data_IF_962578356348
#
_entry.id   IF_962578356348
#
_cell.length_a   1.000
_cell.length_b   1.000
_cell.length_c   1.000
_cell.angle_alpha   90.00
_cell.angle_beta   90.00
_cell.angle_gamma   90.00
#
_symmetry.space_group_name_H-M   'P 1'
#
loop_
_entity.id
_entity.type
_entity.pdbx_description
1 polymer ?
#
# COMPACT_ATOMS: atom_id res chain seq x y z
N UNK A 1 -21.38 -1.46 -59.84
CA UNK A 1 -19.94 -1.31 -59.33
C UNK A 1 -18.96 -0.43 -58.57
N UNK A 2 -19.89 0.04 -57.02
CA UNK A 2 -18.68 0.82 -56.47
C UNK A 2 -18.91 0.50 -54.95
N UNK A 3 -17.14 0.39 -55.23
CA UNK A 3 -16.69 -0.36 -54.13
C UNK A 3 -16.47 1.01 -52.66
N UNK A 4 -17.44 0.23 -51.84
CA UNK A 4 -17.14 1.12 -50.71
C UNK A 4 -15.97 0.96 -49.91
N UNK A 5 -15.16 1.84 -49.93
CA UNK A 5 -14.06 2.10 -48.51
C UNK A 5 -14.70 2.05 -47.17
N UNK A 6 -14.44 1.24 -46.54
CA UNK A 6 -14.82 0.83 -44.92
C UNK A 6 -13.43 2.30 -44.58
N UNK A 7 -13.65 3.50 -44.01
CA UNK A 7 -12.46 4.40 -43.55
C UNK A 7 -12.22 3.50 -42.24
N UNK A 8 -11.48 2.78 -41.81
CA UNK A 8 -10.82 2.44 -40.30
C UNK A 8 -10.42 3.66 -40.02
N UNK A 9 -11.40 4.48 -39.21
CA UNK A 9 -10.35 5.45 -38.22
C UNK A 9 -10.21 4.57 -37.08
N UNK A 10 -9.08 3.87 -37.10
CA UNK A 10 -7.86 4.32 -35.76
C UNK A 10 -7.98 4.95 -34.94
N UNK A 11 -8.56 5.44 -33.99
CA UNK A 11 -8.13 6.28 -33.11
C UNK A 11 -7.02 5.64 -32.09
N UNK A 12 -5.49 6.29 -32.46
CA UNK A 12 -4.52 5.52 -31.34
C UNK A 12 -5.27 6.66 -30.50
N UNK A 13 -5.69 5.88 -29.19
CA UNK A 13 -5.61 6.45 -28.27
C UNK A 13 -4.04 7.22 -27.63
N UNK A 14 -3.89 8.13 -27.28
CA UNK A 14 -3.00 8.78 -26.98
C UNK A 14 -2.71 7.91 -25.43
N UNK A 15 -1.53 7.15 -25.56
CA UNK A 15 -1.23 6.68 -24.16
C UNK A 15 -0.94 7.58 -23.38
N UNK A 16 -1.50 7.57 -21.97
CA UNK A 16 -1.48 8.83 -21.05
C UNK A 16 -0.48 8.55 -20.58
N UNK A 17 0.90 9.57 -20.67
CA UNK A 17 2.06 9.41 -20.43
C UNK A 17 2.40 9.85 -19.13
N UNK A 18 2.35 9.03 -17.83
CA UNK A 18 2.11 9.44 -16.79
C UNK A 18 3.80 9.75 -15.97
N UNK A 19 3.76 11.26 -15.79
CA UNK A 19 5.15 11.76 -15.18
C UNK A 19 5.37 12.17 -14.02
N UNK A 20 4.35 13.02 -13.29
CA UNK A 20 4.11 13.70 -12.29
C UNK A 20 3.36 12.95 -11.16
N UNK A 21 4.18 12.18 -10.20
CA UNK A 21 2.86 11.45 -8.96
C UNK A 21 2.79 12.60 -7.55
N UNK A 22 1.90 12.90 -7.08
CA UNK A 22 1.65 13.15 -5.88
C UNK A 22 1.63 11.98 -4.65
N UNK A 23 2.09 12.00 -3.85
CA UNK A 23 2.16 11.21 -2.46
C UNK A 23 1.71 12.32 -1.59
N UNK A 24 0.92 11.60 -0.76
CA UNK A 24 0.33 12.54 0.25
C UNK A 24 0.72 11.06 1.61
N UNK A 25 1.52 11.82 2.64
CA UNK A 25 2.23 11.17 3.74
C UNK A 25 3.64 10.79 3.64
N UNK A 26 4.57 11.35 4.24
CA UNK A 26 5.90 11.37 4.04
C UNK A 26 6.07 10.33 5.10
N UNK A 27 5.68 9.25 5.60
CA UNK A 27 5.72 7.94 6.29
C UNK A 27 6.26 7.34 5.70
N UNK A 28 6.78 5.48 6.24
CA UNK A 28 7.27 4.90 5.82
C UNK A 28 6.06 4.36 4.26
N UNK A 29 5.24 4.49 4.53
CA UNK A 29 4.78 3.92 2.78
C UNK A 29 4.60 4.69 2.00
N UNK A 30 4.20 6.30 2.41
CA UNK A 30 4.75 7.58 1.42
C UNK A 30 6.18 7.83 0.85
N UNK A 31 7.18 7.92 1.93
CA UNK A 31 8.37 7.65 1.52
C UNK A 31 8.83 5.96 0.87
N UNK A 32 8.32 5.53 1.31
CA UNK A 32 8.56 4.34 0.13
C UNK A 32 8.10 4.14 -1.03
N UNK A 33 6.80 4.78 -1.31
CA UNK A 33 6.46 4.84 -2.41
C UNK A 33 7.04 6.02 -3.63
N UNK A 34 7.44 7.03 -3.05
CA UNK A 34 8.08 7.99 -3.69
C UNK A 34 9.74 7.91 -3.58
N UNK A 35 10.55 6.86 -3.20
CA UNK A 35 11.61 6.35 -3.68
C UNK A 35 11.81 5.49 -4.69
N UNK A 36 10.75 4.55 -4.96
CA UNK A 36 10.59 3.91 -6.04
C UNK A 36 9.92 4.63 -7.09
N UNK A 37 9.27 5.14 -7.03
CA UNK A 37 8.62 6.24 -8.30
C UNK A 37 9.82 7.02 -8.96
N UNK A 38 10.99 7.70 -8.08
CA UNK A 38 11.83 8.32 -8.15
C UNK A 38 13.13 7.75 -9.02
N UNK A 39 13.39 6.47 -8.36
CA UNK A 39 14.04 5.33 -9.16
C UNK A 39 13.56 4.83 -10.91
N UNK A 40 12.39 5.09 -11.15
CA UNK A 40 11.85 5.07 -12.09
C UNK A 40 11.49 6.06 -12.93
N UNK A 41 11.90 7.24 -12.72
CA UNK A 41 11.72 7.80 -13.45
C UNK A 41 10.62 9.58 -13.04
N UNK A 42 9.64 9.57 -12.22
CA UNK A 42 8.67 10.00 -12.11
C UNK A 42 9.29 11.15 -11.22
N UNK A 43 8.66 12.16 -11.78
CA UNK A 43 9.11 13.64 -10.91
C UNK A 43 7.77 13.23 -9.45
N UNK A 44 8.02 13.75 -8.14
CA UNK A 44 7.19 13.15 -7.16
C UNK A 44 7.36 13.89 -5.93
N UNK A 45 6.21 14.69 -6.11
CA UNK A 45 5.98 15.37 -4.62
C UNK A 45 5.62 15.25 -3.60
N UNK A 46 6.27 15.09 -2.65
CA UNK A 46 6.04 14.61 -1.32
C UNK A 46 5.19 15.48 -0.43
N UNK A 47 4.53 14.77 0.00
CA UNK A 47 3.33 15.69 0.53
C UNK A 47 3.22 15.43 2.28
N UNK A 48 3.47 16.20 3.33
CA UNK A 48 2.48 16.06 4.45
C UNK A 48 2.26 17.46 4.81
N UNK A 49 1.28 17.32 6.10
CA UNK A 49 0.86 18.08 6.77
C UNK A 49 1.57 19.32 7.71
N UNK A 50 2.93 18.78 8.12
CA UNK A 50 4.18 19.61 8.55
C UNK A 50 5.75 19.68 8.07
N UNK A 51 6.14 20.91 8.21
CA UNK A 51 7.65 20.69 7.75
C UNK A 51 8.14 19.18 8.51
N UNK A 52 8.31 19.20 9.36
CA UNK A 52 8.88 18.19 10.44
C UNK A 52 8.96 16.93 9.66
N UNK A 53 7.43 16.25 9.20
CA UNK A 53 7.15 14.73 8.81
C UNK A 53 7.71 14.81 7.01
N UNK A 54 7.82 16.05 6.61
CA UNK A 54 8.30 16.05 5.19
C UNK A 54 10.02 15.84 5.42
N UNK A 55 10.46 16.62 6.12
CA UNK A 55 12.20 16.74 6.01
C UNK A 55 12.62 15.30 6.72
N UNK A 56 11.25 14.39 7.39
CA UNK A 56 11.90 13.38 8.34
C UNK A 56 12.03 11.99 7.72
N UNK A 57 10.70 12.16 6.03
CA UNK A 57 10.88 11.36 5.12
C UNK A 57 11.86 11.14 4.03
N UNK A 58 11.88 12.53 3.83
CA UNK A 58 13.10 13.09 3.22
C UNK A 58 14.85 12.23 3.59
N UNK A 59 14.63 12.65 4.58
CA UNK A 59 16.08 11.91 5.13
C UNK A 59 16.22 10.66 5.23
N UNK A 60 14.95 9.47 5.85
CA UNK A 60 14.53 8.48 5.58
C UNK A 60 14.98 8.43 4.42
N UNK A 61 14.38 8.43 2.94
CA UNK A 61 14.47 8.32 1.66
C UNK A 61 16.60 8.35 1.43
N UNK A 62 17.40 9.33 1.79
CA UNK A 62 18.53 9.88 1.79
C UNK A 62 19.32 8.47 2.38
N UNK A 63 18.79 8.24 3.37
CA UNK A 63 19.97 7.52 4.42
C UNK A 63 19.44 5.99 4.14
N UNK A 64 18.59 5.54 3.46
CA UNK A 64 17.38 4.22 3.06
C UNK A 64 19.03 3.98 1.55
N UNK A 65 19.21 4.77 0.59
CA UNK A 65 19.61 5.12 -0.61
C UNK A 65 21.24 5.15 0.11
N UNK A 66 21.81 6.05 0.39
CA UNK A 66 23.31 6.25 1.04
C UNK A 66 23.79 4.39 1.50
N UNK A 67 22.89 3.97 2.18
CA UNK A 67 23.41 2.38 2.72
C UNK A 67 23.27 1.31 1.98
N UNK A 68 22.12 1.49 0.76
CA UNK A 68 22.48 0.74 -0.48
C UNK A 68 23.73 0.93 -1.29
N UNK A 69 24.26 2.30 -1.13
CA UNK A 69 25.06 2.61 -2.14
C UNK A 69 26.33 1.99 -1.49
N UNK A 70 26.32 2.20 -0.44
CA UNK A 70 27.49 1.73 1.10
C UNK A 70 27.86 0.21 0.74
N UNK A 71 26.61 -0.71 0.39
CA UNK A 71 26.61 -1.98 0.47
C UNK A 71 26.87 -2.12 -0.82
N UNK A 72 27.24 -2.00 -2.29
CA UNK A 72 27.31 -1.51 -3.64
C UNK A 72 25.97 -2.35 -4.12
N UNK A 73 24.83 -2.23 -3.12
CA UNK A 73 23.50 -2.38 -3.84
C UNK A 73 22.79 -1.53 -4.51
N UNK A 74 23.56 -0.48 -4.80
CA UNK A 74 22.78 0.41 -5.74
C UNK A 74 24.10 1.47 -6.20
N UNK A 75 24.08 2.30 -7.15
CA UNK A 75 24.97 2.89 -7.94
C UNK A 75 24.98 4.70 -7.31
N UNK A 76 26.18 4.76 -6.86
CA UNK A 76 25.59 6.27 -6.36
C UNK A 76 24.96 7.08 -8.12
N UNK A 77 25.34 6.93 -9.27
CA UNK A 77 25.10 7.95 -10.22
C UNK A 77 22.89 7.60 -9.83
N UNK A 78 22.78 6.22 -9.72
CA UNK A 78 21.40 5.93 -10.30
C UNK A 78 20.36 6.95 -9.06
N UNK A 79 21.23 7.14 -7.56
CA UNK A 79 20.67 7.47 -6.32
C UNK A 79 20.85 9.59 -6.25
N UNK A 80 21.73 9.88 -7.40
CA UNK A 80 22.02 11.30 -7.58
C UNK A 80 20.92 11.50 -8.65
N UNK A 81 20.54 10.90 -9.21
CA UNK A 81 19.70 11.09 -10.92
C UNK A 81 18.17 10.71 -10.08
N UNK A 82 17.92 10.18 -9.20
CA UNK A 82 16.75 10.00 -8.56
C UNK A 82 16.02 11.05 -7.46
N UNK A 83 17.58 11.78 -6.66
CA UNK A 83 17.00 12.58 -5.88
C UNK A 83 16.75 13.78 -5.96
N UNK A 84 16.96 14.89 -7.13
CA UNK A 84 16.10 15.62 -7.32
C UNK A 84 14.71 15.56 -8.11
N UNK A 85 14.43 14.53 -7.88
CA UNK A 85 12.92 14.07 -8.95
C UNK A 85 12.39 14.24 -7.66
N UNK A 86 12.55 13.67 -6.18
CA UNK A 86 11.70 13.97 -5.16
C UNK A 86 11.66 15.35 -4.71
N UNK A 87 10.49 16.34 -4.38
CA UNK A 87 10.01 17.42 -4.05
C UNK A 87 9.50 17.16 -3.05
N UNK A 88 9.89 17.83 -1.93
CA UNK A 88 9.14 18.28 -0.25
C UNK A 88 8.24 19.46 -0.56
N UNK A 89 6.84 18.90 -0.22
CA UNK A 89 5.98 20.41 -0.06
C UNK A 89 5.18 19.95 1.38
N UNK A 90 4.32 21.04 1.13
CA UNK A 90 2.78 21.73 2.26
C UNK A 90 2.47 22.26 1.91
N UNK A 91 2.24 22.55 0.16
CA UNK A 91 1.17 22.55 -0.66
C UNK A 91 0.68 21.88 -0.96
N UNK A 92 -1.12 21.56 -1.09
CA UNK A 92 -1.65 20.43 -1.26
C UNK A 92 -1.93 21.31 -2.96
N UNK A 93 -1.52 22.28 -3.28
CA UNK A 93 -2.17 22.86 -5.05
C UNK A 93 -1.09 22.22 -5.72
N UNK A 94 -0.05 21.46 -4.85
CA UNK A 94 1.39 21.25 -6.42
C UNK A 94 0.42 19.76 -6.54
N UNK A 95 -0.69 19.07 -6.02
CA UNK A 95 -1.14 18.11 -6.83
C UNK A 95 -2.13 18.41 -8.03
N UNK A 96 -1.55 19.83 -8.33
CA UNK A 96 -2.84 19.86 -9.72
C UNK A 96 -1.88 19.68 -10.68
N UNK A 97 -0.32 19.42 -10.22
CA UNK A 97 0.71 18.95 -11.14
C UNK A 97 0.59 17.81 -11.79
N UNK A 98 -0.02 16.85 -10.98
CA UNK A 98 0.17 15.42 -10.64
C UNK A 98 -0.83 14.52 -11.86
N UNK A 99 -0.29 13.78 -12.32
CA UNK A 99 -1.10 12.59 -12.97
C UNK A 99 -1.98 11.55 -12.29
N UNK A 100 -0.82 11.53 -11.56
CA UNK A 100 -1.78 9.98 -10.45
C UNK A 100 -1.38 11.04 -8.97
N UNK A 101 -2.22 10.83 -8.68
CA UNK A 101 -2.22 11.16 -6.45
C UNK A 101 -2.31 9.92 -6.00
N UNK A 102 -0.94 9.32 -5.26
CA UNK A 102 -1.47 8.07 -4.44
C UNK A 102 -1.10 8.78 -2.53
N UNK A 103 -2.51 8.68 -1.88
CA UNK A 103 -2.42 8.58 -0.44
C UNK A 103 -2.12 7.57 -0.08
N UNK A 104 -1.49 8.18 1.17
CA UNK A 104 -0.20 7.09 2.19
C UNK A 104 -0.56 7.67 3.45
N UNK A 105 -2.10 8.64 4.01
CA UNK A 105 -2.16 8.94 5.05
C UNK A 105 -2.18 7.86 6.25
N UNK A 106 -2.93 8.26 7.67
CA UNK A 106 -3.32 7.28 8.57
C UNK A 106 -4.21 6.55 8.12
N UNK A 107 -4.94 5.46 8.54
CA UNK A 107 -5.57 4.47 7.76
C UNK A 107 -7.21 4.82 8.82
N UNK A 108 -7.58 5.91 8.39
CA UNK A 108 -8.80 6.47 8.79
C UNK A 108 -9.18 7.18 7.85
N UNK A 109 -10.82 6.47 7.39
CA UNK A 109 -11.78 6.33 6.45
C UNK A 109 -12.11 8.38 6.40
N UNK A 110 -12.82 8.60 7.46
CA UNK A 110 -12.94 10.19 7.63
C UNK A 110 -11.63 11.00 6.89
N UNK A 111 -10.25 10.38 7.77
CA UNK A 111 -9.44 11.44 7.13
C UNK A 111 -9.51 11.50 5.27
N UNK A 112 -9.03 9.76 5.05
CA UNK A 112 -8.88 9.96 3.98
C UNK A 112 -10.14 10.60 2.98
N UNK A 113 -11.06 10.19 3.44
CA UNK A 113 -12.21 11.18 2.27
C UNK A 113 -12.45 12.31 2.74
N UNK A 114 -11.79 12.95 3.24
CA UNK A 114 -11.84 14.52 3.77
C UNK A 114 -10.41 15.00 2.91
N UNK A 115 -9.54 14.40 2.31
CA UNK A 115 -8.18 14.21 1.66
C UNK A 115 -8.47 14.38 0.43
N UNK A 116 -9.60 13.11 0.03
CA UNK A 116 -9.94 12.68 -1.36
C UNK A 116 -11.18 14.14 -2.04
N UNK A 117 -11.79 14.31 -0.82
CA UNK A 117 -12.87 15.61 -0.92
C UNK A 117 -12.76 16.87 -1.79
N UNK A 118 -11.08 17.61 -1.09
CA UNK A 118 -9.93 18.68 -0.98
C UNK A 118 -8.96 18.58 -2.55
N UNK A 119 -8.58 17.06 -2.80
CA UNK A 119 -8.48 16.43 -4.07
C UNK A 119 -8.98 16.64 -5.42
N UNK A 120 -10.69 16.82 -5.25
CA UNK A 120 -11.24 16.76 -5.77
C UNK A 120 -11.50 18.27 -6.79
N UNK A 121 -11.15 19.10 -6.15
CA UNK A 121 -11.18 20.61 -6.84
C UNK A 121 -9.71 21.34 -7.39
N UNK A 122 -8.81 20.60 -7.36
CA UNK A 122 -7.19 20.61 -6.94
C UNK A 122 -6.90 19.95 -8.54
N UNK A 123 -6.94 18.78 -8.38
CA UNK A 123 -6.44 17.92 -9.22
C UNK A 123 -7.11 18.17 -11.41
N UNK A 124 -6.42 17.76 -12.05
CA UNK A 124 -7.14 17.60 -13.27
C UNK A 124 -8.09 16.19 -13.44
N UNK A 125 -8.86 16.75 -14.52
CA UNK A 125 -10.34 16.02 -14.76
C UNK A 125 -9.32 14.27 -15.06
N UNK A 126 -8.52 14.05 -15.79
CA UNK A 126 -7.93 13.00 -16.06
C UNK A 126 -6.84 12.54 -14.81
N UNK A 127 -7.13 13.25 -13.78
CA UNK A 127 -5.64 12.85 -12.63
C UNK A 127 -6.65 11.21 -12.15
N UNK A 128 -6.02 10.46 -12.01
CA UNK A 128 -5.70 9.03 -10.86
C UNK A 128 -5.93 9.33 -9.25
N UNK A 129 -6.82 9.50 -8.98
CA UNK A 129 -6.73 9.21 -7.42
C UNK A 129 -7.08 8.25 -6.71
N UNK A 130 -5.39 7.12 -6.19
CA UNK A 130 -5.23 6.03 -5.90
C UNK A 130 -5.19 6.26 -3.80
N UNK A 131 -5.54 5.24 -3.18
CA UNK A 131 -5.36 5.12 -1.70
C UNK A 131 -4.42 3.58 -2.03
N UNK A 132 -3.76 3.90 -0.73
CA UNK A 132 -3.10 3.36 -0.42
C UNK A 132 -3.49 2.38 1.16
N UNK A 133 -4.72 2.65 1.33
CA UNK A 133 -5.32 1.61 2.31
C UNK A 133 -5.19 0.11 2.30
N UNK A 134 -4.92 -0.43 3.36
CA UNK A 134 -4.80 -1.52 3.52
C UNK A 134 -6.01 -2.53 3.80
N UNK A 135 -6.94 -2.32 4.20
CA UNK A 135 -8.26 -2.51 5.15
C UNK A 135 -9.36 -1.56 4.72
N UNK A 136 -9.46 -0.47 4.47
CA UNK A 136 -10.42 0.16 4.10
C UNK A 136 -11.42 0.17 2.76
N UNK A 137 -12.69 0.40 2.93
CA UNK A 137 -13.56 0.59 1.57
C UNK A 137 -12.94 1.36 0.66
N UNK A 138 -12.14 1.02 -0.88
CA UNK A 138 -12.46 2.42 -1.86
C UNK A 138 -13.40 2.67 -2.17
N UNK A 139 -14.15 2.19 -1.99
CA UNK A 139 -16.03 2.78 -2.67
C UNK A 139 -16.29 3.79 -1.90
N UNK A 140 -16.20 3.42 -0.18
CA UNK A 140 -16.62 4.23 0.80
C UNK A 140 -15.39 5.90 0.42
N UNK A 141 -14.03 5.57 0.08
CA UNK A 141 -13.10 6.72 -0.14
C UNK A 141 -13.55 7.38 -1.07
N UNK A 142 -14.05 6.96 -2.54
CA UNK A 142 -14.39 7.09 -3.85
C UNK A 142 -15.64 8.01 -3.92
N UNK A 143 -16.50 7.76 -2.85
CA UNK A 143 -17.87 8.35 -2.44
C UNK A 143 -17.79 9.98 -2.06
N UNK A 144 -16.65 10.18 -1.66
CA UNK A 144 -16.06 11.62 -1.17
C UNK A 144 -15.72 12.60 -2.70
N UNK A 145 -15.58 12.22 -4.15
CA UNK A 145 -15.31 12.92 -5.03
C UNK A 145 -16.46 12.75 -6.09
N UNK A 146 -16.54 14.03 -6.77
CA UNK A 146 -17.33 13.83 -8.15
C UNK A 146 -17.31 13.21 -9.37
N UNK A 147 -15.79 12.50 -9.30
CA UNK A 147 -15.71 11.17 -10.48
C UNK A 147 -14.72 10.40 -9.78
N UNK A 148 -15.76 9.01 -8.96
CA UNK A 148 -16.11 8.09 -8.53
C UNK A 148 -14.82 7.08 -9.45
N UNK A 149 -14.98 7.36 -10.71
CA UNK A 149 -14.20 6.51 -11.97
C UNK A 149 -13.02 6.59 -11.76
N UNK A 150 -12.56 7.96 -11.35
CA UNK A 150 -10.60 7.87 -11.21
C UNK A 150 -10.61 7.48 -9.61
N UNK A 151 -10.88 6.74 -8.70
CA UNK A 151 -10.33 6.29 -7.50
C UNK A 151 -10.38 5.01 -8.00
N UNK A 152 -9.30 4.41 -7.42
CA UNK A 152 -8.52 3.40 -7.31
C UNK A 152 -7.84 2.94 -6.35
N UNK A 153 -7.99 1.85 -5.67
CA UNK A 153 -7.00 1.69 -4.42
C UNK A 153 -5.28 0.81 -4.91
N UNK A 154 -4.39 1.49 -4.48
CA UNK A 154 -2.94 0.82 -4.96
C UNK A 154 -2.83 0.62 -3.86
N UNK A 155 -2.61 -1.10 -3.38
CA UNK A 155 -2.26 -1.29 -1.89
C UNK A 155 -0.82 -1.83 -2.33
N UNK A 156 0.15 -0.77 -1.53
CA UNK A 156 1.79 -1.70 -1.70
C UNK A 156 2.17 -1.95 -0.20
N UNK A 157 3.18 -3.02 -0.36
CA UNK A 157 3.72 -3.94 0.73
C UNK A 157 4.71 -2.79 1.73
N UNK A 158 4.96 -3.08 3.04
CA UNK A 158 5.70 -2.85 3.88
C UNK A 158 6.81 -4.15 3.47
N UNK A 159 8.49 -3.09 3.34
CA UNK A 159 9.00 -2.44 2.81
C UNK A 159 8.72 -2.44 1.03
N UNK A 160 7.91 -0.99 0.86
CA UNK A 160 7.63 -0.64 -0.67
C UNK A 160 9.28 -0.79 -1.43
N UNK A 161 10.12 -0.44 -1.36
CA UNK A 161 11.64 -1.15 -2.34
C UNK A 161 11.52 -2.07 -2.10
N UNK A 162 11.43 -3.45 -1.72
CA UNK A 162 12.11 -4.50 -1.44
C UNK A 162 10.65 -5.41 -2.20
N UNK A 163 9.63 -5.09 -1.55
CA UNK A 163 7.99 -5.72 -1.98
C UNK A 163 7.56 -5.72 -3.02
N UNK A 164 7.66 -6.93 -4.32
CA UNK A 164 7.41 -6.87 -5.67
C UNK A 164 6.03 -6.46 -6.18
N UNK A 165 5.32 -7.01 -4.90
CA UNK A 165 3.71 -7.19 -5.35
C UNK A 165 2.85 -5.51 -5.20
N UNK A 166 2.20 -5.35 -6.30
CA UNK A 166 0.46 -4.05 -5.64
C UNK A 166 -0.71 -4.59 -5.88
N UNK A 167 -1.43 -4.80 -5.09
CA UNK A 167 -2.82 -5.03 -5.49
C UNK A 167 -3.30 -3.99 -5.99
N UNK A 168 -3.94 -3.97 -6.84
CA UNK A 168 -5.21 -3.09 -7.55
C UNK A 168 -6.59 -3.29 -7.22
N UNK A 169 -6.92 -2.79 -6.52
CA UNK A 169 -8.12 -2.82 -5.59
C UNK A 169 -9.29 -1.72 -7.01
N UNK A 170 -9.97 -2.66 -7.39
CA UNK A 170 -11.44 -2.05 -7.96
C UNK A 170 -12.78 -1.78 -7.28
N UNK A 171 -13.01 -0.25 -6.52
CA UNK A 171 -14.33 0.11 -5.80
C UNK A 171 -15.34 0.09 -7.26
N UNK A 172 -15.88 -0.09 -6.35
CA UNK A 172 -17.86 -0.33 -7.39
C UNK A 172 -17.67 0.50 -8.69
N UNK A 173 -17.40 2.00 -8.48
CA UNK A 173 -17.13 2.89 -9.67
C UNK A 173 -15.89 3.38 -10.71
N UNK A 174 -14.54 2.20 -10.07
CA UNK A 174 -13.75 1.93 -10.87
C UNK A 174 -13.64 1.83 -11.72
N UNK A 175 -13.23 2.72 -13.15
CA UNK A 175 -13.35 2.72 -14.30
C UNK A 175 -12.28 1.74 -15.24
N UNK A 176 -12.11 0.88 -16.36
CA UNK A 176 -11.60 0.45 -17.04
C UNK A 176 -10.58 1.07 -17.63
N UNK A 177 -10.44 2.35 -17.53
CA UNK A 177 -9.50 3.09 -17.87
C UNK A 177 -8.69 3.33 -17.02
N UNK A 178 -9.28 3.46 -15.60
CA UNK A 178 -8.23 4.26 -14.86
C UNK A 178 -7.91 3.11 -13.73
N UNK A 179 -8.50 1.79 -13.84
CA UNK A 179 -8.00 0.61 -13.35
C UNK A 179 -6.87 0.34 -14.27
N UNK A 180 -6.77 -0.08 -16.11
CA UNK A 180 -5.31 -0.17 -16.85
C UNK A 180 -4.39 0.80 -16.62
N UNK A 181 -4.81 2.26 -16.25
CA UNK A 181 -3.62 3.16 -16.87
C UNK A 181 -2.99 2.88 -14.97
N UNK A 182 -3.69 2.66 -13.79
CA UNK A 182 -2.79 2.15 -12.32
C UNK A 182 -2.17 0.78 -12.91
N UNK A 183 -2.54 -0.43 -13.25
CA UNK A 183 -1.57 -1.27 -14.08
C UNK A 183 -0.22 -1.21 -14.54
N UNK A 184 -0.64 -0.02 -15.97
CA UNK A 184 0.64 0.48 -16.42
C UNK A 184 1.57 1.08 -15.39
N UNK A 185 1.19 1.72 -14.29
CA UNK A 185 1.54 2.56 -13.76
C UNK A 185 2.50 1.52 -12.62
N UNK A 186 1.74 0.57 -12.24
CA UNK A 186 2.45 -0.63 -11.18
C UNK A 186 3.53 -0.89 -11.75
N UNK A 187 3.44 -1.34 -13.31
CA UNK A 187 4.30 -2.02 -14.24
C UNK A 187 5.87 -0.89 -14.43
N UNK A 188 5.58 0.36 -14.46
CA UNK A 188 6.14 1.12 -14.97
C UNK A 188 7.03 1.03 -12.99
N UNK A 189 6.45 1.59 -12.04
CA UNK A 189 7.50 0.62 -11.03
C UNK A 189 8.02 -0.04 -10.86
N UNK A 190 8.06 -1.31 -11.48
CA UNK A 190 8.91 -2.14 -11.47
C UNK A 190 7.86 -2.88 -10.31
N UNK A 191 6.63 -3.16 -10.36
CA UNK A 191 5.97 -3.90 -9.55
C UNK A 191 5.49 -4.98 -10.52
N UNK A 192 4.73 -5.81 -10.08
CA UNK A 192 3.66 -6.85 -10.37
C UNK A 192 2.45 -6.19 -9.91
N UNK A 193 1.56 -6.19 -11.03
CA UNK A 193 -0.02 -5.78 -9.99
C UNK A 193 -0.91 -6.91 -10.45
N UNK A 194 -1.72 -7.24 -9.14
CA UNK A 194 -2.78 -8.25 -9.12
C UNK A 194 -3.80 -7.32 -8.44
N UNK A 195 -5.38 -8.06 -9.80
CA UNK A 195 -6.68 -7.74 -9.81
C UNK A 195 -7.18 -7.71 -8.56
N UNK A 196 -8.08 -6.94 -7.83
CA UNK A 196 -8.88 -7.70 -6.69
C UNK A 196 -10.05 -6.63 -7.12
N UNK A 197 -11.21 -6.83 -7.09
CA UNK A 197 -12.41 -6.61 -6.65
C UNK A 197 -12.64 -6.36 -5.33
N UNK A 198 -13.22 -5.06 -4.93
CA UNK A 198 -12.84 -4.59 -3.88
C UNK A 198 -13.84 -5.63 -2.85
N UNK A 199 -12.79 -5.84 -1.77
CA UNK A 199 -13.47 -6.64 -0.64
C UNK A 199 -12.95 -6.54 0.69
N UNK A 200 -13.66 -6.83 1.95
CA UNK A 200 -12.41 -7.00 3.01
C UNK A 200 -11.09 -7.39 3.17
N UNK A 201 -10.60 -7.06 3.57
CA UNK A 201 -8.60 -7.34 3.56
C UNK A 201 -7.97 -7.66 2.26
N UNK A 202 -8.94 -7.74 1.06
CA UNK A 202 -8.06 -7.78 -0.43
C UNK A 202 -7.92 -9.13 -0.57
N UNK A 203 -6.59 -9.96 -1.18
CA UNK A 203 -6.39 -11.31 -1.31
C UNK A 203 -5.24 -11.66 -0.41
N UNK A 204 -4.02 -10.48 0.20
CA UNK A 204 -2.87 -11.07 1.00
C UNK A 204 -3.51 -11.05 2.60
N UNK A 205 -4.10 -10.37 2.74
CA UNK A 205 -4.41 -9.70 4.33
C UNK A 205 -6.14 -10.75 4.66
N UNK A 206 -6.54 -11.25 3.82
CA UNK A 206 -7.43 -11.88 4.04
C UNK A 206 -7.63 -13.20 3.91
N UNK A 207 -6.33 -13.86 3.48
CA UNK A 207 -5.58 -15.11 3.72
C UNK A 207 -4.28 -14.80 4.82
N UNK A 208 -3.60 -14.16 5.07
CA UNK A 208 -2.55 -14.26 5.50
C UNK A 208 -2.80 -14.01 6.90
N UNK A 209 -3.96 -12.92 7.63
CA UNK A 209 -4.23 -12.49 8.69
C UNK A 209 -4.96 -13.67 9.18
N UNK A 210 -6.28 -14.28 8.94
CA UNK A 210 -6.60 -15.59 9.33
C UNK A 210 -6.07 -16.51 9.97
N UNK A 211 -4.32 -17.01 8.82
CA UNK A 211 -3.82 -17.93 8.99
C UNK A 211 -3.01 -17.56 10.63
N UNK A 212 -2.29 -16.33 10.35
CA UNK A 212 -1.95 -16.09 11.54
C UNK A 212 -2.76 -16.33 12.86
N UNK A 213 -3.86 -15.75 12.41
CA UNK A 213 -4.77 -16.21 13.99
C UNK A 213 -4.96 -17.45 13.94
N UNK A 214 -5.06 -18.49 13.35
CA UNK A 214 -5.26 -19.46 14.09
C UNK A 214 -4.10 -20.33 14.36
N UNK A 215 -2.95 -20.07 13.87
CA UNK A 215 -1.55 -19.73 14.52
C UNK A 215 -1.76 -19.68 16.15
N UNK A 216 -2.46 -18.51 16.49
CA UNK A 216 -2.55 -17.78 17.81
C UNK A 216 -3.39 -18.95 18.25
N UNK A 217 -4.63 -19.26 17.85
CA UNK A 217 -5.73 -20.31 18.69
C UNK A 217 -4.46 -21.62 18.99
N UNK A 218 -4.04 -22.20 18.03
CA UNK A 218 -2.96 -23.53 18.15
C UNK A 218 -2.02 -23.08 19.35
N UNK A 219 -1.28 -22.31 19.66
CA UNK A 219 -0.27 -21.62 20.99
C UNK A 219 -1.47 -21.49 22.04
N UNK A 220 -2.54 -20.53 22.08
CA UNK A 220 -3.14 -20.48 23.13
C UNK A 220 -3.92 -22.05 23.89
N UNK A 221 -4.02 -22.57 22.79
CA UNK A 221 -4.96 -24.26 23.28
C UNK A 221 -3.92 -25.00 23.62
N UNK A 222 -2.61 -24.62 23.53
CA UNK A 222 -1.26 -25.70 24.01
C UNK A 222 -1.00 -27.04 23.18
N UNK A 223 -1.64 -26.73 21.63
CA UNK A 223 -1.13 -27.79 20.28
C UNK A 223 0.34 -27.83 20.44
N UNK A 224 0.98 -26.72 20.15
CA UNK A 224 2.48 -26.57 20.39
C UNK A 224 3.22 -25.53 20.73
N UNK A 225 4.28 -25.37 21.16
CA UNK A 225 5.19 -24.58 21.32
C UNK A 225 5.13 -23.52 20.12
N UNK A 226 5.32 -21.73 20.33
CA UNK A 226 5.52 -21.00 19.40
C UNK A 226 6.54 -21.63 18.35
N UNK A 227 7.49 -21.51 18.91
CA UNK A 227 8.86 -22.25 17.74
C UNK A 227 8.53 -23.68 17.32
N UNK A 228 7.66 -24.75 17.62
CA UNK A 228 7.28 -25.58 16.74
C UNK A 228 6.16 -25.25 16.04
N UNK A 229 5.26 -24.51 16.06
CA UNK A 229 4.39 -23.94 15.44
C UNK A 229 5.05 -23.33 14.37
N UNK A 230 5.89 -22.30 14.09
CA UNK A 230 6.78 -21.49 13.09
C UNK A 230 7.80 -22.43 12.45
N UNK A 231 8.49 -23.80 12.96
CA UNK A 231 9.08 -24.37 12.53
C UNK A 231 8.32 -25.58 11.47
N UNK A 232 7.43 -25.88 11.84
CA UNK A 232 6.09 -26.59 10.85
C UNK A 232 5.78 -26.00 9.85
N UNK A 233 5.47 -24.99 10.16
CA UNK A 233 5.09 -23.89 8.86
C UNK A 233 6.26 -23.79 8.09
N UNK A 234 7.52 -23.76 8.63
CA UNK A 234 8.76 -23.38 7.70
C UNK A 234 8.93 -24.74 7.33
N UNK A 235 8.89 -25.90 7.70
CA UNK A 235 9.38 -27.05 6.84
C UNK A 235 8.64 -27.77 6.08
N UNK A 236 7.03 -27.19 7.17
CA UNK A 236 5.98 -28.45 6.00
C UNK A 236 5.53 -27.69 4.94
N UNK A 237 5.41 -26.67 4.64
CA UNK A 237 4.26 -25.87 3.81
C UNK A 237 5.82 -24.56 3.27
N UNK A 238 6.46 -24.86 3.25
CA UNK A 238 7.94 -24.00 3.03
C UNK A 238 7.67 -22.42 3.13
N UNK A 239 6.73 -22.11 3.99
CA UNK A 239 7.06 -20.68 4.31
C UNK A 239 8.45 -20.07 5.01
N UNK A 240 8.48 -18.98 4.38
CA UNK A 240 9.83 -18.40 4.58
C UNK A 240 9.95 -17.44 5.84
N UNK A 241 8.88 -17.30 6.92
CA UNK A 241 8.74 -16.89 7.84
C UNK A 241 7.73 -17.77 9.06
N UNK A 242 7.99 -18.33 9.67
CA UNK A 242 6.67 -18.88 10.40
C UNK A 242 6.08 -17.84 10.48
N UNK A 243 4.05 -18.08 11.05
CA UNK A 243 2.84 -17.21 11.54
C UNK A 243 3.68 -16.49 12.49
N UNK A 244 4.23 -17.22 13.37
CA UNK A 244 4.10 -16.32 15.11
C UNK A 244 5.04 -14.94 14.87
N UNK A 245 6.42 -16.11 14.15
CA UNK A 245 7.50 -14.70 13.76
C UNK A 245 7.09 -13.50 12.73
N UNK A 246 5.95 -13.71 11.97
CA UNK A 246 5.54 -12.98 11.16
C UNK A 246 4.80 -11.86 11.67
N UNK A 247 3.82 -12.52 12.68
CA UNK A 247 2.50 -11.88 13.42
C UNK A 247 3.63 -10.70 13.83
N UNK A 248 5.10 -10.49 14.44
CA UNK A 248 6.00 -10.09 15.41
C UNK A 248 6.51 -9.12 14.19
N UNK A 249 6.80 -9.62 13.41
CA UNK A 249 7.03 -8.79 12.39
C UNK A 249 6.04 -7.43 11.59
N UNK A 250 4.90 -7.91 11.14
CA UNK A 250 3.70 -7.32 10.89
C UNK A 250 3.57 -5.84 12.79
N UNK A 251 2.98 -6.69 13.70
CA UNK A 251 2.78 -6.14 14.89
C UNK A 251 1.65 -6.79 14.83
N UNK A 252 1.33 -6.93 16.47
CA UNK A 252 0.09 -7.26 16.62
C UNK A 252 -0.69 -7.11 16.98
N UNK A 253 -0.96 -5.48 17.29
CA UNK A 253 -1.98 -4.84 17.20
C UNK A 253 -2.61 -4.28 15.42
N UNK A 254 -1.39 -4.26 14.69
CA UNK A 254 -2.12 -4.34 13.58
C UNK A 254 -2.89 -5.77 12.41
N UNK A 255 -2.38 -6.88 13.26
CA UNK A 255 -2.95 -8.15 13.25
C UNK A 255 -4.46 -8.21 13.87
N UNK A 256 -4.33 -7.52 14.56
CA UNK A 256 -5.89 -7.32 15.34
C UNK A 256 -6.73 -6.37 14.77
N UNK A 257 -6.21 -5.55 14.78
CA UNK A 257 -7.31 -4.54 13.96
C UNK A 257 -7.03 -4.89 12.35
N UNK A 258 -6.88 -5.75 11.61
CA UNK A 258 -7.22 -6.51 10.33
C UNK A 258 -8.52 -7.81 11.16
N UNK A 259 -7.92 -8.39 11.83
CA UNK A 259 -9.28 -9.27 12.88
C UNK A 259 -10.27 -8.37 13.04
N UNK A 260 -10.54 -7.33 13.46
CA UNK A 260 -11.40 -6.97 14.02
C UNK A 260 -12.18 -6.25 12.51
N UNK A 261 -11.86 -5.87 11.63
CA UNK A 261 -12.34 -5.22 10.64
C UNK A 261 -12.82 -6.46 10.11
N UNK A 262 -12.38 -7.55 9.55
CA UNK A 262 -12.69 -9.00 8.94
C UNK A 262 -13.71 -9.30 9.58
N UNK A 263 -13.82 -9.47 10.78
CA UNK A 263 -14.94 -9.76 11.54
C UNK A 263 -16.37 -8.91 11.27
N UNK A 264 -16.19 -7.98 11.25
CA UNK A 264 -17.16 -6.76 11.40
C UNK A 264 -17.62 -6.60 10.16
N UNK A 265 -16.75 -6.35 8.83
CA UNK A 265 -17.47 -6.33 7.84
C UNK A 265 -17.89 -7.62 7.15
N UNK A 266 -17.76 -8.73 7.76
CA UNK A 266 -17.87 -10.11 7.13
C UNK A 266 -19.40 -10.89 7.73
N UNK A 267 -19.08 -10.41 9.35
CA UNK A 267 -20.06 -10.76 10.25
C UNK A 267 -19.82 -12.49 10.66
N UNK A 268 -19.18 -13.16 10.14
CA UNK A 268 -18.65 -14.16 10.07
C UNK A 268 -17.82 -14.69 11.82
N UNK A 269 -18.35 -15.70 12.18
CA UNK A 269 -17.43 -16.37 13.22
C UNK A 269 -15.94 -16.61 12.90
N UNK A 270 -15.39 -17.57 12.24
CA UNK A 270 -14.52 -17.48 11.62
C UNK A 270 -13.44 -16.58 11.13
N UNK A 271 -13.35 -15.22 11.47
CA UNK A 271 -12.78 -13.97 11.52
C UNK A 271 -12.84 -13.02 12.53
N UNK A 272 -12.64 -14.17 14.56
CA UNK A 272 -12.49 -13.82 15.45
C UNK A 272 -11.37 -14.05 15.69
N UNK A 273 -10.81 -12.80 15.92
CA UNK A 273 -9.41 -12.53 16.90
C UNK A 273 -9.37 -13.39 17.92
N UNK A 274 -8.33 -13.99 18.07
CA UNK A 274 -7.94 -15.06 19.05
C UNK A 274 -8.04 -14.12 20.44
N UNK A 275 -8.23 -14.91 21.81
CA UNK A 275 -8.03 -14.04 23.24
C UNK A 275 -7.00 -13.93 23.05
N UNK A 276 -5.99 -14.65 23.05
CA UNK A 276 -4.76 -14.72 23.13
C UNK A 276 -3.93 -13.30 22.77
N UNK A 277 -4.21 -12.85 21.29
CA UNK A 277 -3.85 -12.03 20.82
C UNK A 277 -4.09 -10.63 21.26
N UNK A 278 -5.68 -10.38 21.34
CA UNK A 278 -6.39 -9.52 22.68
C UNK A 278 -5.45 -9.16 23.31
N UNK A 279 -5.14 -10.21 24.43
CA UNK A 279 -4.47 -10.35 25.48
C UNK A 279 -2.98 -9.37 25.19
N UNK A 280 -1.94 -10.13 24.43
CA UNK A 280 -1.14 -9.71 24.05
C UNK A 280 -1.10 -8.22 23.55
N UNK A 281 -1.64 -7.58 22.54
CA UNK A 281 -1.68 -6.30 22.53
C UNK A 281 -1.97 -5.21 23.63
N UNK A 282 -3.13 -6.11 24.54
CA UNK A 282 -3.22 -5.30 25.96
C UNK A 282 -2.14 -4.82 26.60
N UNK A 283 -1.33 -5.93 26.52
CA UNK A 283 0.02 -6.24 27.41
C UNK A 283 0.88 -5.34 26.97
N UNK A 284 1.13 -4.73 25.80
CA UNK A 284 1.90 -3.76 24.93
C UNK A 284 2.85 -4.62 24.32
N UNK A 285 2.63 -5.69 24.56
CA UNK A 285 3.57 -7.07 23.65
C UNK A 285 3.25 -6.93 22.34
N UNK A 286 3.49 -6.27 21.11
CA UNK A 286 2.98 -6.13 19.80
C UNK A 286 4.37 -6.16 19.03
N UNK A 287 5.09 -7.34 19.29
CA UNK A 287 6.09 -7.71 18.55
C UNK A 287 7.26 -7.39 18.31
N UNK A 288 8.29 -6.82 17.07
CA UNK A 288 9.24 -6.89 17.08
C UNK A 288 9.23 -5.02 17.51
N UNK A 289 8.41 -4.12 16.91
CA UNK A 289 8.66 -2.84 17.61
C UNK A 289 8.52 -2.58 18.69
N UNK A 290 8.25 -3.46 19.88
CA UNK A 290 8.31 -3.17 21.35
C UNK A 290 9.08 -4.50 21.77
N UNK A 291 10.04 -4.76 21.45
CA UNK A 291 11.33 -6.04 21.92
C UNK A 291 10.81 -7.46 22.35
N UNK A 292 9.07 -7.44 22.47
CA UNK A 292 8.86 -8.56 22.45
C UNK A 292 6.96 -8.72 21.94
N UNK A 293 7.00 -9.96 21.46
CA UNK A 293 5.56 -10.78 21.29
C UNK A 293 5.57 -11.47 21.48
N UNK A 294 5.12 -12.42 20.39
CA UNK A 294 4.90 -14.32 20.63
C UNK A 294 7.15 -14.68 20.72
N UNK A 295 8.07 -14.17 20.29
CA UNK A 295 9.19 -13.74 20.64
C UNK A 295 9.53 -13.02 20.88
N UNK A 296 10.85 -12.90 22.07
CA UNK A 296 11.71 -11.50 22.44
C UNK A 296 12.66 -11.31 21.37
N UNK A 297 13.33 -9.93 21.34
CA UNK A 297 13.64 -9.28 19.96
C UNK A 297 14.59 -8.74 20.62
#
# INVERSE_FOLDING_TARGET
METGQVNERFHAEKEMVMETLFVIGAGTMGGGIAQVAALNGFTVYLYDIKQEFVDKGLKGIVGAWDKLVARGKMAAEDRDAALPRIIGTLDMQDAAKADVVIEAAVEDLGVKRSIFSKLDGIVSPGCILATNTSSLSVTAVASAVGRPDKVVGLHFFNPVPRMALIEIIRGAATSDETYEAAKALSERLGKTAVTVNEYPGFVVNRILIPMINEAVFMLQEGVASAEDIDTAMKLGANHPMGPLALADLIGLDVCLAIMELLRDEMGEGKYRPAPLLRKMVRAGKLGRKSGEGFFRY
#
